data_IF_291912977797
#
_entry.id   IF_291912977797
#
_cell.length_a   1.000
_cell.length_b   1.000
_cell.length_c   1.000
_cell.angle_alpha   90.00
_cell.angle_beta   90.00
_cell.angle_gamma   90.00
#
_symmetry.space_group_name_H-M   'P 1'
#
loop_
_entity.id
_entity.type
_entity.pdbx_description
1 polymer ?
#
# COMPACT_ATOMS: atom_id res chain seq x y z
N UNK A 1 -36.87 -82.63 22.96
CA UNK A 1 -38.32 -82.89 24.54
C UNK A 1 -37.94 -81.02 24.91
N UNK A 2 -38.57 -80.17 24.94
CA UNK A 2 -40.31 -79.96 24.98
C UNK A 2 -40.26 -78.28 25.00
N UNK A 3 -41.19 -77.99 24.06
CA UNK A 3 -41.49 -76.49 24.22
C UNK A 3 -42.12 -75.97 25.83
N UNK A 4 -41.63 -75.23 26.15
CA UNK A 4 -42.28 -73.75 26.75
C UNK A 4 -42.41 -72.46 26.12
N UNK A 5 -43.08 -71.93 25.41
CA UNK A 5 -43.40 -70.92 24.89
C UNK A 5 -43.77 -70.08 25.71
N UNK A 6 -43.71 -69.49 26.08
CA UNK A 6 -43.78 -68.06 27.38
C UNK A 6 -44.96 -67.44 26.45
N UNK A 7 -45.98 -67.32 27.07
CA UNK A 7 -47.47 -66.30 26.13
C UNK A 7 -47.10 -65.04 26.21
N UNK A 8 -46.87 -64.11 25.23
CA UNK A 8 -47.16 -62.86 25.65
C UNK A 8 -47.92 -62.46 26.41
N UNK A 9 -47.50 -62.08 27.37
CA UNK A 9 -48.02 -60.82 28.64
C UNK A 9 -48.48 -60.19 27.44
N UNK A 10 -49.62 -59.37 27.06
CA UNK A 10 -50.21 -58.10 26.30
C UNK A 10 -50.13 -57.27 27.80
N UNK A 11 -49.12 -56.60 27.96
CA UNK A 11 -49.55 -55.42 28.55
C UNK A 11 -50.57 -54.69 28.34
N UNK A 12 -51.11 -54.13 29.52
CA UNK A 12 -52.31 -53.17 29.21
C UNK A 12 -52.16 -52.20 28.18
N UNK A 13 -52.59 -52.08 27.33
CA UNK A 13 -52.68 -50.79 26.10
C UNK A 13 -52.80 -49.54 27.39
N UNK A 14 -51.20 -48.86 27.78
CA UNK A 14 -51.43 -47.66 27.77
C UNK A 14 -51.94 -46.48 26.99
N UNK A 15 -53.14 -46.08 26.65
CA UNK A 15 -53.64 -44.91 26.29
C UNK A 15 -53.66 -44.00 26.92
N UNK A 16 -52.48 -43.61 26.96
CA UNK A 16 -51.82 -41.81 26.95
C UNK A 16 -52.63 -40.81 26.32
N UNK A 17 -54.13 -40.86 26.88
CA UNK A 17 -55.05 -39.76 26.68
C UNK A 17 -54.40 -38.66 27.26
N UNK A 18 -53.77 -38.07 26.36
CA UNK A 18 -52.61 -36.86 26.42
C UNK A 18 -53.72 -35.52 27.31
N UNK A 19 -52.65 -35.08 28.47
CA UNK A 19 -53.25 -34.16 29.38
C UNK A 19 -54.19 -32.93 28.78
N UNK A 20 -54.46 -32.91 27.43
CA UNK A 20 -55.46 -32.24 26.48
C UNK A 20 -56.59 -32.97 26.27
N UNK A 21 -56.93 -34.45 25.97
CA UNK A 21 -57.61 -35.57 25.47
C UNK A 21 -58.23 -35.54 26.58
N UNK A 22 -57.94 -35.55 27.88
CA UNK A 22 -58.45 -36.08 29.06
C UNK A 22 -58.95 -34.68 29.91
N UNK A 23 -58.40 -33.74 29.70
CA UNK A 23 -59.45 -32.49 30.07
C UNK A 23 -60.43 -32.27 29.19
N UNK A 24 -60.57 -32.55 27.49
CA UNK A 24 -61.42 -32.31 27.16
C UNK A 24 -63.13 -33.48 27.16
N UNK A 25 -62.64 -34.32 27.33
CA UNK A 25 -63.34 -35.95 27.84
C UNK A 25 -64.19 -35.30 29.27
N UNK A 26 -63.77 -34.71 30.28
CA UNK A 26 -63.84 -33.88 31.51
C UNK A 26 -64.45 -33.37 31.53
N UNK A 27 -64.53 -32.00 30.80
CA UNK A 27 -64.80 -31.03 30.15
C UNK A 27 -66.38 -31.43 29.56
N UNK A 28 -66.50 -32.21 28.56
CA UNK A 28 -67.76 -32.53 28.08
C UNK A 28 -68.63 -33.78 28.91
N UNK A 29 -68.10 -34.15 29.96
CA UNK A 29 -69.05 -34.84 30.88
C UNK A 29 -69.69 -33.88 32.15
N UNK A 30 -68.70 -33.18 31.93
CA UNK A 30 -69.14 -31.75 32.95
C UNK A 30 -70.60 -31.21 32.58
N UNK A 31 -70.33 -30.90 31.17
CA UNK A 31 -71.75 -30.22 30.52
C UNK A 31 -72.67 -31.34 30.43
N UNK A 32 -72.87 -32.41 30.17
CA UNK A 32 -73.33 -33.27 30.09
C UNK A 32 -74.63 -33.17 31.91
N UNK A 33 -73.69 -33.57 32.92
CA UNK A 33 -73.94 -33.30 34.66
C UNK A 33 -74.59 -32.42 34.66
N UNK A 34 -74.14 -30.90 33.92
CA UNK A 34 -74.97 -29.94 34.24
C UNK A 34 -76.10 -29.70 33.16
N UNK A 35 -76.04 -30.21 31.85
CA UNK A 35 -77.27 -30.14 31.25
C UNK A 35 -78.96 -31.10 31.79
N UNK A 36 -78.06 -32.14 32.52
CA UNK A 36 -79.09 -33.51 32.86
C UNK A 36 -79.38 -33.02 34.33
N UNK A 37 -78.65 -32.30 35.30
CA UNK A 37 -79.20 -31.84 36.08
C UNK A 37 -80.19 -30.70 36.46
N UNK A 38 -80.21 -29.42 35.29
CA UNK A 38 -80.92 -29.00 35.26
C UNK A 38 -81.92 -29.26 34.22
N UNK A 39 -82.18 -30.47 33.76
CA UNK A 39 -83.18 -31.04 33.40
C UNK A 39 -84.11 -31.29 34.19
N UNK A 40 -83.08 -32.14 35.24
CA UNK A 40 -83.97 -32.84 36.46
C UNK A 40 -84.66 -31.78 37.11
N UNK A 41 -84.22 -30.49 37.23
CA UNK A 41 -84.59 -29.47 38.26
C UNK A 41 -85.95 -28.65 37.67
N UNK A 42 -85.95 -28.80 36.31
CA UNK A 42 -87.59 -28.72 35.19
C UNK A 42 -88.24 -29.60 35.33
N UNK A 43 -87.77 -30.84 35.58
CA UNK A 43 -88.94 -32.42 35.80
C UNK A 43 -89.64 -31.77 37.49
N UNK A 44 -88.72 -31.84 38.21
CA UNK A 44 -89.13 -31.42 39.61
C UNK A 44 -89.85 -30.33 40.05
N UNK A 45 -89.85 -29.43 39.15
CA UNK A 45 -90.28 -28.05 39.15
C UNK A 45 -91.98 -28.38 38.82
N UNK A 46 -91.97 -29.17 37.47
CA UNK A 46 -92.83 -29.64 36.32
C UNK A 46 -94.05 -30.74 37.61
N UNK A 47 -93.70 -31.40 38.22
CA UNK A 47 -93.96 -32.28 39.55
C UNK A 47 -94.21 -31.62 40.34
N UNK A 48 -94.74 -30.30 40.54
CA UNK A 48 -95.12 -29.44 41.97
C UNK A 48 -94.35 -29.46 42.99
N UNK A 49 -93.18 -30.10 43.14
CA UNK A 49 -92.03 -29.90 43.75
C UNK A 49 -91.16 -28.28 43.31
N UNK A 50 -91.46 -27.71 42.69
CA UNK A 50 -91.15 -25.98 42.74
C UNK A 50 -91.45 -24.95 43.51
N UNK A 51 -91.02 -24.08 43.92
CA UNK A 51 -90.54 -23.07 45.25
C UNK A 51 -91.84 -22.97 45.94
N UNK A 52 -92.36 -23.38 47.05
CA UNK A 52 -93.51 -23.30 47.51
C UNK A 52 -93.15 -22.44 49.28
N UNK A 53 -92.11 -21.78 49.12
CA UNK A 53 -91.46 -20.73 50.12
C UNK A 53 -92.04 -19.12 50.10
N UNK A 54 -92.66 -18.39 49.22
CA UNK A 54 -92.87 -17.43 48.91
C UNK A 54 -94.48 -17.09 49.36
N UNK A 55 -95.87 -17.22 49.39
CA UNK A 55 -97.21 -17.11 49.83
C UNK A 55 -97.72 -17.51 51.14
N UNK A 56 -96.92 -17.16 52.30
CA UNK A 56 -97.96 -17.10 53.65
C UNK A 56 -97.50 -16.31 54.60
N UNK A 57 -97.25 -15.11 54.15
CA UNK A 57 -97.50 -13.67 55.34
C UNK A 57 -98.93 -13.06 55.03
N UNK A 58 -99.07 -12.85 56.61
CA UNK A 58 -100.11 -11.34 56.99
C UNK A 58 -101.52 -12.13 56.93
N UNK A 59 -101.41 -12.97 58.03
CA UNK A 59 -102.72 -12.60 58.86
C UNK A 59 -102.86 -12.14 60.01
N UNK A 60 -102.91 -11.15 60.86
CA UNK A 60 -102.62 -10.90 61.79
C UNK A 60 -103.64 -11.27 62.60
N UNK A 61 -103.90 -12.33 63.97
CA UNK A 61 -104.58 -11.95 64.92
C UNK A 61 -104.05 -12.92 65.87
N UNK A 62 -103.68 -12.00 67.48
CA UNK A 62 -103.60 -12.47 68.47
C UNK A 62 -103.72 -13.54 69.56
N UNK A 63 -103.04 -13.95 70.10
CA UNK A 63 -103.26 -14.89 71.48
C UNK A 63 -103.41 -16.60 71.30
N UNK A 64 -102.24 -17.19 71.40
CA UNK A 64 -102.31 -18.59 71.53
C UNK A 64 -102.92 -18.39 73.34
N UNK A 65 -103.49 -19.47 73.98
CA UNK A 65 -103.22 -20.99 73.95
C UNK A 65 -104.24 -21.91 74.37
N UNK A 66 -104.11 -23.41 74.29
CA UNK A 66 -104.87 -24.76 74.32
C UNK A 66 -105.66 -25.79 73.46
N UNK A 67 -104.84 -26.05 73.26
CA UNK A 67 -105.65 -27.59 72.92
C UNK A 67 -104.45 -28.40 72.10
N UNK A 68 -103.75 -29.81 73.10
CA UNK A 68 -103.28 -30.93 72.24
C UNK A 68 -104.86 -31.34 71.37
N UNK A 69 -104.37 -31.88 70.10
CA UNK A 69 -105.37 -32.82 69.67
C UNK A 69 -104.93 -33.07 68.26
N UNK A 70 -103.98 -33.98 67.95
CA UNK A 70 -104.31 -34.92 66.89
C UNK A 70 -104.17 -34.56 65.31
N UNK A 71 -102.97 -35.15 65.09
CA UNK A 71 -103.09 -35.12 63.26
C UNK A 71 -104.28 -35.89 63.41
N UNK A 72 -105.13 -35.39 62.67
CA UNK A 72 -106.45 -36.07 61.90
C UNK A 72 -105.78 -36.48 60.58
N UNK A 73 -106.35 -37.90 60.33
CA UNK A 73 -105.63 -38.72 58.58
C UNK A 73 -106.00 -37.30 57.98
N UNK A 74 -105.28 -36.78 57.05
CA UNK A 74 -106.40 -35.82 55.74
C UNK A 74 -106.94 -36.67 54.77
N UNK A 75 -108.22 -36.28 54.58
CA UNK A 75 -109.40 -37.15 54.09
C UNK A 75 -108.84 -37.35 52.60
N UNK A 76 -108.57 -39.20 52.29
CA UNK A 76 -108.56 -39.34 51.22
C UNK A 76 -109.35 -38.89 49.91
N UNK A 77 -109.34 -37.35 49.68
CA UNK A 77 -110.08 -36.98 48.79
C UNK A 77 -109.82 -37.60 47.31
N UNK A 78 -110.09 -38.61 46.86
CA UNK A 78 -110.41 -38.86 45.31
C UNK A 78 -108.76 -39.72 45.26
N UNK A 79 -108.30 -40.48 45.62
CA UNK A 79 -107.71 -41.12 45.07
C UNK A 79 -108.23 -42.38 44.31
N UNK A 80 -108.22 -41.64 42.92
CA UNK A 80 -108.29 -43.13 41.63
C UNK A 80 -107.29 -43.97 40.86
N UNK A 81 -107.77 -44.68 41.52
CA UNK A 81 -106.92 -46.26 41.52
C UNK A 81 -105.61 -45.75 40.09
N UNK A 82 -105.96 -45.06 39.39
CA UNK A 82 -104.77 -44.49 37.85
C UNK A 82 -103.76 -44.12 39.00
N UNK A 83 -103.97 -43.14 39.91
CA UNK A 83 -103.42 -41.97 40.14
C UNK A 83 -101.87 -42.72 41.11
N UNK A 84 -102.29 -44.25 41.96
CA UNK A 84 -101.09 -44.77 42.36
C UNK A 84 -100.18 -45.00 41.77
N UNK A 85 -100.33 -45.77 40.41
CA UNK A 85 -99.45 -46.07 39.74
C UNK A 85 -98.73 -45.07 39.17
N UNK A 86 -99.37 -43.85 38.69
CA UNK A 86 -98.63 -42.80 38.29
C UNK A 86 -97.29 -42.49 38.72
N UNK A 87 -97.37 -42.53 40.15
CA UNK A 87 -97.21 -41.47 41.47
C UNK A 87 -95.62 -43.15 41.55
N UNK A 88 -95.63 -43.74 41.54
CA UNK A 88 -94.84 -44.79 41.35
C UNK A 88 -93.97 -44.89 40.70
N UNK A 89 -94.77 -44.73 39.67
CA UNK A 89 -93.97 -44.14 38.08
C UNK A 89 -92.89 -42.71 37.96
N UNK A 90 -93.26 -42.24 38.51
CA UNK A 90 -92.95 -41.21 38.94
C UNK A 90 -91.38 -41.23 40.45
N UNK A 91 -91.64 -41.82 40.87
CA UNK A 91 -90.55 -42.37 41.79
C UNK A 91 -89.48 -43.23 41.49
N UNK A 92 -90.27 -43.84 40.48
CA UNK A 92 -89.06 -45.09 39.99
C UNK A 92 -88.24 -43.95 39.04
N UNK A 93 -88.86 -43.16 38.23
CA UNK A 93 -88.08 -42.28 37.15
C UNK A 93 -86.89 -41.06 38.19
N UNK A 94 -87.25 -40.31 39.13
CA UNK A 94 -86.76 -39.62 39.61
C UNK A 94 -85.11 -40.50 40.79
N UNK A 95 -85.63 -41.82 40.96
CA UNK A 95 -84.50 -42.63 41.26
C UNK A 95 -83.60 -43.16 40.45
N UNK A 96 -84.19 -43.46 38.98
CA UNK A 96 -83.31 -43.70 38.00
C UNK A 96 -82.80 -43.15 37.46
N UNK A 97 -83.26 -41.66 37.48
CA UNK A 97 -82.39 -40.34 37.26
C UNK A 97 -81.45 -39.63 37.96
N UNK A 98 -81.82 -39.98 39.56
CA UNK A 98 -80.45 -39.80 40.92
C UNK A 98 -79.81 -40.39 40.29
N UNK A 99 -79.78 -42.04 40.06
CA UNK A 99 -78.46 -42.94 40.15
C UNK A 99 -77.67 -42.50 39.10
N UNK A 100 -78.44 -42.42 38.05
CA UNK A 100 -77.59 -42.20 36.82
C UNK A 100 -77.14 -40.58 36.77
N UNK A 101 -77.62 -39.41 36.97
CA UNK A 101 -76.29 -38.61 38.13
C UNK A 101 -75.43 -38.75 39.05
N UNK A 102 -75.47 -39.80 40.21
CA UNK A 102 -74.85 -40.19 40.83
C UNK A 102 -73.75 -41.18 39.63
N UNK A 103 -73.92 -41.85 38.99
CA UNK A 103 -72.66 -42.41 38.12
C UNK A 103 -72.24 -41.91 36.84
N UNK A 104 -72.45 -40.12 36.96
CA UNK A 104 -71.91 -39.25 35.93
C UNK A 104 -71.01 -38.70 36.93
N UNK A 105 -71.40 -38.38 38.47
CA UNK A 105 -70.63 -37.41 38.93
C UNK A 105 -69.60 -38.21 39.76
N UNK A 106 -69.68 -38.94 40.23
CA UNK A 106 -68.49 -40.29 40.73
C UNK A 106 -67.23 -40.05 39.75
N UNK A 107 -67.16 -40.28 38.69
CA UNK A 107 -66.29 -40.14 37.87
C UNK A 107 -65.08 -38.52 37.62
N UNK A 108 -65.87 -38.09 37.50
CA UNK A 108 -66.24 -36.91 37.83
C UNK A 108 -64.94 -36.28 39.00
N UNK A 109 -65.45 -36.28 40.14
CA UNK A 109 -64.84 -36.02 41.25
C UNK A 109 -63.90 -36.45 41.38
N UNK A 110 -63.48 -38.04 40.83
CA UNK A 110 -62.43 -38.40 40.62
C UNK A 110 -61.25 -37.78 40.31
N UNK A 111 -61.68 -37.80 38.98
CA UNK A 111 -60.76 -37.13 38.00
C UNK A 111 -59.95 -35.65 38.59
N UNK A 112 -61.25 -35.35 39.29
CA UNK A 112 -60.29 -33.45 39.67
C UNK A 112 -59.28 -33.97 41.15
N UNK A 113 -59.92 -35.03 41.53
CA UNK A 113 -58.91 -35.43 42.82
C UNK A 113 -57.76 -35.74 42.46
N UNK A 114 -57.57 -36.91 41.17
CA UNK A 114 -56.47 -37.20 40.58
C UNK A 114 -55.75 -35.84 40.18
N UNK A 115 -56.17 -35.14 39.46
CA UNK A 115 -55.85 -34.03 38.59
C UNK A 115 -55.18 -33.37 39.43
N UNK A 116 -55.75 -32.55 40.74
CA UNK A 116 -55.45 -31.90 41.97
C UNK A 116 -54.13 -32.54 42.73
N UNK A 117 -54.05 -33.44 42.63
CA UNK A 117 -53.29 -34.63 43.45
C UNK A 117 -51.90 -34.58 42.98
N UNK A 118 -51.96 -34.75 41.30
CA UNK A 118 -50.88 -35.04 40.65
C UNK A 118 -50.13 -33.10 40.40
N UNK A 119 -50.95 -32.34 40.00
CA UNK A 119 -50.61 -30.65 40.70
C UNK A 119 -49.59 -30.67 41.72
N UNK A 120 -50.77 -30.95 43.52
CA UNK A 120 -49.72 -30.89 44.65
C UNK A 120 -48.56 -31.91 44.81
N UNK A 121 -48.77 -33.28 44.05
CA UNK A 121 -47.34 -34.15 44.44
C UNK A 121 -46.03 -34.12 43.21
N UNK A 122 -46.35 -32.89 42.45
CA UNK A 122 -45.03 -32.44 41.44
C UNK A 122 -44.09 -31.93 42.10
N UNK A 123 -44.15 -30.96 43.55
CA UNK A 123 -43.14 -30.08 43.29
C UNK A 123 -41.19 -30.44 43.66
N UNK A 124 -41.46 -31.43 43.12
CA UNK A 124 -40.13 -31.95 42.83
C UNK A 124 -39.69 -31.46 41.25
N UNK A 125 -40.19 -32.10 40.37
CA UNK A 125 -40.32 -32.00 39.22
C UNK A 125 -40.06 -30.27 38.91
N UNK A 126 -41.18 -29.49 39.53
CA UNK A 126 -41.06 -28.54 39.62
C UNK A 126 -39.30 -27.15 40.06
N UNK A 127 -38.96 -28.11 41.25
CA UNK A 127 -37.89 -27.64 41.84
C UNK A 127 -36.67 -27.92 41.34
N UNK A 128 -36.86 -29.07 40.29
CA UNK A 128 -35.77 -30.11 39.81
C UNK A 128 -35.66 -29.08 38.02
N UNK A 129 -36.67 -28.42 37.83
CA UNK A 129 -36.58 -27.89 36.17
C UNK A 129 -36.12 -26.44 36.64
N UNK A 130 -37.05 -25.63 37.71
CA UNK A 130 -36.15 -24.45 38.15
C UNK A 130 -34.68 -24.48 38.72
N UNK A 131 -34.03 -25.37 39.21
CA UNK A 131 -32.93 -25.69 39.37
C UNK A 131 -31.73 -25.72 38.11
N UNK A 132 -32.31 -26.37 36.87
CA UNK A 132 -31.73 -26.75 35.36
C UNK A 132 -31.95 -25.02 35.12
N UNK A 133 -33.27 -24.90 35.03
CA UNK A 133 -33.40 -22.93 34.55
C UNK A 133 -32.36 -22.29 34.95
N UNK A 134 -31.40 -22.18 36.36
CA UNK A 134 -31.06 -21.50 37.31
C UNK A 134 -29.95 -21.74 36.49
N UNK A 135 -29.24 -23.02 36.88
CA UNK A 135 -27.72 -23.78 36.16
C UNK A 135 -27.65 -23.02 34.69
N UNK A 136 -28.53 -23.28 33.90
CA UNK A 136 -28.32 -22.82 32.25
C UNK A 136 -28.40 -21.44 32.33
N UNK A 137 -29.17 -20.66 33.22
CA UNK A 137 -28.60 -18.94 33.07
C UNK A 137 -27.27 -18.68 34.12
N UNK A 138 -26.88 -19.38 34.89
CA UNK A 138 -25.49 -18.94 35.36
C UNK A 138 -24.72 -19.50 34.41
N UNK A 139 -24.60 -20.29 33.41
CA UNK A 139 -23.58 -20.79 32.32
C UNK A 139 -23.99 -19.95 31.30
N UNK A 140 -25.11 -19.33 31.02
CA UNK A 140 -25.13 -18.10 29.64
C UNK A 140 -24.64 -16.78 30.24
N UNK A 141 -24.71 -16.71 31.20
CA UNK A 141 -23.90 -15.39 31.59
C UNK A 141 -22.54 -15.32 32.26
N UNK A 142 -22.12 -16.55 32.56
CA UNK A 142 -20.78 -16.73 32.51
C UNK A 142 -19.82 -16.70 30.74
N UNK A 143 -20.61 -17.15 29.91
CA UNK A 143 -20.45 -17.31 28.51
C UNK A 143 -20.47 -15.88 28.41
N UNK A 144 -21.84 -15.14 28.38
CA UNK A 144 -21.76 -13.65 27.46
C UNK A 144 -20.23 -12.59 28.27
N UNK A 145 -20.48 -13.08 29.57
CA UNK A 145 -19.15 -12.05 30.18
C UNK A 145 -17.85 -12.26 29.81
N UNK A 146 -17.50 -13.76 29.34
CA UNK A 146 -16.29 -14.26 28.38
C UNK A 146 -16.12 -13.52 27.16
N UNK A 147 -17.53 -13.51 26.28
CA UNK A 147 -17.40 -12.89 25.17
C UNK A 147 -17.21 -11.54 24.92
N UNK A 148 -18.24 -10.77 26.16
CA UNK A 148 -17.69 -9.18 26.40
C UNK A 148 -15.93 -8.75 26.86
N UNK A 149 -15.33 -9.76 27.53
CA UNK A 149 -14.24 -9.79 27.36
C UNK A 149 -13.08 -10.27 25.99
N UNK A 150 -13.85 -11.00 25.40
CA UNK A 150 -13.19 -11.21 24.17
C UNK A 150 -13.61 -10.06 22.83
N UNK A 151 -14.33 -9.23 22.94
CA UNK A 151 -14.74 -8.79 22.52
C UNK A 151 -13.69 -7.59 22.45
N UNK A 152 -13.46 -6.87 23.95
CA UNK A 152 -12.74 -5.72 24.18
C UNK A 152 -11.50 -6.16 23.77
N UNK A 153 -11.15 -7.58 24.10
CA UNK A 153 -9.39 -7.98 23.56
C UNK A 153 -9.41 -7.57 22.04
N UNK A 154 -10.23 -8.11 21.23
CA UNK A 154 -10.19 -8.37 19.66
C UNK A 154 -9.98 -6.75 19.65
N UNK A 155 -11.16 -5.86 19.96
CA UNK A 155 -11.15 -4.13 19.72
C UNK A 155 -9.56 -4.20 19.94
N UNK A 156 -8.93 -4.20 21.48
CA UNK A 156 -7.46 -3.69 21.69
C UNK A 156 -6.36 -4.05 20.36
N UNK A 157 -6.79 -5.25 20.25
CA UNK A 157 -5.65 -5.64 19.16
C UNK A 157 -5.63 -5.33 17.64
N UNK A 158 -7.18 -5.14 16.84
CA UNK A 158 -7.36 -4.43 16.23
C UNK A 158 -6.70 -2.78 16.19
N UNK A 159 -7.14 -2.37 17.36
CA UNK A 159 -6.54 -0.89 17.15
C UNK A 159 -4.66 -0.95 17.20
N UNK A 160 -4.19 -1.74 17.61
CA UNK A 160 -2.59 -1.84 17.19
C UNK A 160 -2.08 -2.67 15.99
N UNK A 161 -2.91 -3.58 15.70
CA UNK A 161 -2.63 -3.69 13.97
C UNK A 161 -3.16 -2.63 13.23
N UNK A 162 -3.99 -2.01 13.63
CA UNK A 162 -3.76 -0.31 12.50
C UNK A 162 -3.22 0.70 12.57
N UNK A 163 -2.90 0.74 14.23
CA UNK A 163 -1.75 1.76 14.35
C UNK A 163 -0.07 1.19 13.96
N UNK A 164 -0.43 -0.26 13.67
CA UNK A 164 1.38 -0.59 12.83
C UNK A 164 0.88 -0.78 11.58
N UNK A 165 -0.20 -1.02 11.17
CA UNK A 165 -0.58 -0.86 9.26
C UNK A 165 -0.16 0.87 8.98
N UNK A 166 -0.82 1.99 10.03
CA UNK A 166 -0.18 2.96 9.27
C UNK A 166 1.10 3.64 9.49
N UNK A 167 1.70 3.24 10.67
CA UNK A 167 3.37 3.09 10.62
C UNK A 167 4.12 3.04 9.70
N UNK A 168 3.70 1.19 9.05
CA UNK A 168 4.20 0.35 8.01
C UNK A 168 4.19 1.66 6.82
N UNK A 169 2.75 1.86 6.81
CA UNK A 169 2.16 2.75 5.07
C UNK A 169 3.09 4.44 5.02
N UNK A 170 3.29 4.81 6.29
CA UNK A 170 3.65 6.36 6.31
C UNK A 170 5.74 5.83 5.95
N UNK A 171 6.20 4.70 6.66
CA UNK A 171 7.55 4.28 6.21
C UNK A 171 7.49 3.91 4.59
N UNK A 172 7.04 2.86 4.22
CA UNK A 172 6.84 2.83 2.42
C UNK A 172 6.80 4.20 1.84
N UNK A 173 5.65 5.50 2.17
CA UNK A 173 5.50 6.78 1.77
C UNK A 173 6.95 7.16 1.58
N UNK A 174 7.73 7.19 2.73
CA UNK A 174 9.30 7.82 3.20
C UNK A 174 10.08 7.22 2.25
N UNK A 175 10.24 6.00 2.32
CA UNK A 175 10.97 4.91 1.63
C UNK A 175 10.89 5.21 -0.20
N UNK A 176 9.78 5.10 -0.54
CA UNK A 176 9.21 5.49 -2.05
C UNK A 176 9.83 6.94 -2.47
N UNK A 177 9.81 7.79 -1.54
CA UNK A 177 10.51 9.26 -1.88
C UNK A 177 11.32 9.44 -1.78
N UNK A 178 12.42 8.75 -1.03
CA UNK A 178 13.96 8.46 -0.72
C UNK A 178 14.66 7.71 -2.30
N UNK A 179 13.50 6.53 -2.92
CA UNK A 179 13.73 5.74 -4.00
C UNK A 179 14.00 6.72 -5.24
N UNK A 180 12.67 7.96 -5.28
CA UNK A 180 12.09 8.58 -6.37
C UNK A 180 13.46 9.43 -5.98
N UNK A 181 13.91 10.01 -5.25
CA UNK A 181 15.63 11.04 -5.16
C UNK A 181 16.80 10.35 -5.30
N UNK A 182 16.82 9.46 -4.71
CA UNK A 182 18.11 8.30 -5.34
C UNK A 182 17.98 8.38 -6.92
N UNK A 183 17.30 7.73 -7.61
CA UNK A 183 17.01 7.14 -8.81
C UNK A 183 17.08 8.37 -9.51
N UNK A 184 16.48 9.67 -9.45
CA UNK A 184 16.61 10.80 -10.16
C UNK A 184 18.29 11.15 -10.30
N UNK A 185 18.63 11.37 -8.59
CA UNK A 185 19.73 11.81 -9.17
C UNK A 185 21.21 10.54 -9.25
N UNK A 186 20.53 9.68 -9.54
CA UNK A 186 21.73 8.38 -10.68
C UNK A 186 21.38 8.86 -11.71
N UNK A 187 20.38 9.36 -11.92
CA UNK A 187 20.20 9.58 -13.98
C UNK A 187 20.92 10.90 -14.11
N UNK A 188 20.74 12.10 -13.10
CA UNK A 188 21.70 13.29 -13.06
C UNK A 188 23.05 12.75 -13.53
N UNK A 189 23.89 12.28 -12.47
CA UNK A 189 25.08 11.46 -12.36
C UNK A 189 25.87 11.03 -13.74
N UNK A 190 24.41 10.31 -13.55
CA UNK A 190 24.78 9.58 -15.57
C UNK A 190 24.59 10.25 -16.73
N UNK A 191 24.29 11.33 -16.88
CA UNK A 191 24.33 12.38 -18.10
C UNK A 191 25.38 13.42 -17.45
N UNK A 192 25.85 14.13 -16.40
CA UNK A 192 27.22 14.91 -16.04
C UNK A 192 28.76 13.76 -16.51
N UNK A 193 28.31 12.40 -16.36
CA UNK A 193 29.20 11.34 -16.64
C UNK A 193 29.28 11.79 -18.24
N UNK A 194 28.85 11.70 -18.68
CA UNK A 194 28.50 10.95 -20.10
C UNK A 194 28.97 12.82 -20.97
N UNK A 195 28.43 13.74 -20.53
CA UNK A 195 28.91 15.14 -20.64
C UNK A 195 30.30 15.72 -20.50
N UNK A 196 30.83 14.71 -19.55
CA UNK A 196 32.28 14.92 -18.87
C UNK A 196 33.20 13.85 -19.92
N UNK A 197 32.52 13.02 -20.11
CA UNK A 197 33.00 12.33 -21.20
C UNK A 197 33.55 12.82 -22.34
N UNK A 198 32.10 13.23 -23.46
CA UNK A 198 32.06 13.93 -24.80
C UNK A 198 33.37 15.02 -24.42
N UNK A 199 33.36 15.66 -23.37
CA UNK A 199 34.35 16.99 -23.28
C UNK A 199 35.96 16.21 -23.23
N UNK A 200 35.91 15.30 -22.49
CA UNK A 200 37.68 14.87 -22.30
C UNK A 200 37.75 14.48 -24.04
N UNK A 201 36.50 13.40 -24.53
CA UNK A 201 37.05 13.96 -25.85
C UNK A 201 37.41 14.06 -26.60
N UNK A 202 36.75 15.63 -26.62
CA UNK A 202 37.29 16.84 -27.31
C UNK A 202 37.99 17.73 -27.05
N UNK A 203 38.68 17.38 -25.86
CA UNK A 203 40.03 18.53 -25.51
C UNK A 203 41.09 17.28 -26.01
N UNK A 204 41.28 16.09 -25.78
CA UNK A 204 42.11 15.16 -26.13
C UNK A 204 42.39 15.43 -27.83
N UNK A 205 41.52 15.73 -28.62
CA UNK A 205 41.60 15.82 -29.93
C UNK A 205 42.22 17.13 -29.72
N UNK A 206 41.93 18.03 -29.66
CA UNK A 206 42.51 19.70 -29.83
C UNK A 206 44.10 19.52 -29.68
N UNK A 207 44.56 18.48 -28.14
CA UNK A 207 45.77 18.48 -27.58
C UNK A 207 46.61 17.83 -28.53
N UNK A 208 45.87 16.61 -29.52
CA UNK A 208 46.46 15.48 -30.33
C UNK A 208 46.93 16.58 -32.02
N UNK A 209 46.14 17.27 -32.11
CA UNK A 209 46.17 18.49 -33.25
C UNK A 209 46.93 19.51 -32.72
N UNK A 210 46.97 19.94 -31.60
CA UNK A 210 48.38 20.81 -30.78
C UNK A 210 49.58 19.99 -31.64
N UNK A 211 49.65 19.01 -31.10
CA UNK A 211 50.99 18.35 -30.79
C UNK A 211 51.23 18.29 -32.44
N UNK A 212 50.36 17.72 -33.20
CA UNK A 212 50.84 17.97 -34.80
C UNK A 212 51.70 18.78 -35.35
N UNK A 213 50.84 20.31 -34.60
CA UNK A 213 51.01 21.55 -35.26
C UNK A 213 52.48 21.87 -34.55
N UNK A 214 52.43 21.55 -33.53
CA UNK A 214 53.95 21.66 -32.87
C UNK A 214 55.27 21.11 -33.36
N UNK A 215 54.70 19.72 -33.48
CA UNK A 215 56.02 19.07 -34.57
C UNK A 215 56.11 19.35 -36.11
N UNK A 216 55.05 19.93 -36.53
CA UNK A 216 55.32 20.62 -37.93
C UNK A 216 56.03 21.85 -37.24
N UNK A 217 55.77 22.83 -36.91
CA UNK A 217 56.07 23.83 -36.64
C UNK A 217 57.97 23.90 -36.00
N UNK A 218 58.13 22.91 -35.49
CA UNK A 218 59.73 22.63 -35.06
C UNK A 218 60.43 21.75 -36.30
N UNK A 219 59.80 21.17 -37.53
CA UNK A 219 60.60 20.84 -38.60
C UNK A 219 61.04 21.94 -39.61
N UNK A 220 59.83 22.80 -39.79
CA UNK A 220 59.80 24.28 -40.35
C UNK A 220 61.21 24.98 -39.67
N UNK A 221 61.14 25.14 -38.22
CA UNK A 221 62.14 26.29 -37.56
C UNK A 221 63.60 25.47 -38.05
N UNK A 222 63.53 24.42 -37.65
CA UNK A 222 65.01 22.84 -38.09
C UNK A 222 64.96 23.58 -39.29
N UNK A 223 64.88 23.51 -40.56
CA UNK A 223 64.51 23.84 -41.88
C UNK A 223 65.03 25.18 -42.07
N UNK A 224 64.50 26.20 -41.58
CA UNK A 224 65.05 27.49 -41.64
C UNK A 224 66.23 27.74 -40.45
N UNK A 225 67.03 27.24 -39.60
CA UNK A 225 67.89 27.21 -38.74
C UNK A 225 68.59 27.05 -39.95
N UNK A 226 68.52 25.84 -40.07
CA UNK A 226 69.72 25.12 -41.48
C UNK A 226 69.85 26.32 -42.81
N UNK A 227 68.84 26.82 -43.14
CA UNK A 227 69.36 27.53 -44.43
C UNK A 227 69.89 28.47 -43.49
N UNK A 228 69.73 29.25 -42.73
CA UNK A 228 69.92 30.21 -41.81
C UNK A 228 71.78 30.09 -41.96
N UNK A 229 72.14 29.26 -41.65
CA UNK A 229 73.21 28.79 -41.05
C UNK A 229 73.70 28.84 -42.63
N UNK A 230 73.53 28.48 -43.12
CA UNK A 230 74.21 28.33 -44.41
C UNK A 230 74.32 29.45 -45.26
N UNK A 231 73.63 30.21 -45.30
CA UNK A 231 73.62 32.04 -45.51
C UNK A 231 74.28 32.48 -44.59
N UNK A 232 74.64 32.66 -43.78
CA UNK A 232 75.47 33.30 -42.84
C UNK A 232 77.06 32.74 -43.71
N UNK A 233 76.99 31.42 -43.66
CA UNK A 233 78.61 31.16 -44.03
C UNK A 233 79.40 31.55 -45.36
N UNK A 234 78.09 31.57 -46.45
CA UNK A 234 78.67 31.85 -47.63
C UNK A 234 78.59 33.53 -47.27
N UNK A 235 77.95 34.21 -46.80
CA UNK A 235 78.23 35.83 -46.86
C UNK A 235 79.26 36.11 -45.90
N UNK A 236 79.74 35.04 -44.47
CA UNK A 236 81.64 35.21 -44.37
C UNK A 236 82.35 35.15 -45.17
N UNK A 237 82.27 33.90 -45.82
CA UNK A 237 83.02 33.40 -47.17
C UNK A 237 82.97 34.72 -48.41
N UNK A 238 81.59 35.47 -48.54
CA UNK A 238 81.95 36.53 -49.11
C UNK A 238 82.61 37.73 -49.07
N UNK A 239 82.54 37.45 -47.79
CA UNK A 239 83.25 39.17 -46.82
C UNK A 239 84.52 38.41 -47.04
N UNK A 240 84.97 37.63 -46.76
CA UNK A 240 86.85 37.07 -46.89
C UNK A 240 87.14 37.89 -48.45
N UNK A 241 86.09 36.91 -49.27
CA UNK A 241 86.62 37.23 -50.95
C UNK A 241 86.74 38.56 -50.86
N UNK A 242 85.70 39.59 -50.72
CA UNK A 242 85.92 41.50 -50.71
C UNK A 242 87.35 41.72 -49.77
N UNK A 243 87.32 41.26 -49.05
CA UNK A 243 88.86 41.62 -48.07
C UNK A 243 89.96 41.33 -49.15
N UNK A 244 90.08 40.05 -48.90
CA UNK A 244 90.61 40.10 -50.24
C UNK A 244 91.16 40.20 -51.59
N UNK A 245 90.19 40.78 -52.23
CA UNK A 245 90.17 41.68 -53.47
C UNK A 245 90.31 43.18 -52.95
N UNK A 246 90.15 43.91 -51.55
CA UNK A 246 90.68 45.26 -51.38
C UNK A 246 91.67 45.16 -51.10
N UNK A 247 92.64 43.81 -50.18
CA UNK A 247 94.04 44.49 -50.45
C UNK A 247 94.90 43.85 -51.72
N UNK A 248 94.31 43.20 -52.63
CA UNK A 248 94.89 42.93 -53.73
C UNK A 248 95.00 44.84 -54.80
N UNK A 249 93.99 44.84 -55.01
CA UNK A 249 93.16 46.57 -55.27
C UNK A 249 94.20 47.53 -54.73
N UNK A 250 94.52 47.52 -53.27
CA UNK A 250 95.39 48.49 -52.27
C UNK A 250 97.05 48.02 -52.70
N UNK A 251 96.99 46.76 -53.09
CA UNK A 251 98.88 46.24 -53.47
C UNK A 251 98.95 46.92 -54.97
N UNK A 252 98.03 46.77 -55.74
CA UNK A 252 98.21 47.27 -57.37
C UNK A 252 97.96 48.91 -57.52
N UNK A 253 97.69 49.61 -56.72
CA UNK A 253 97.71 51.06 -56.03
C UNK A 253 98.95 51.37 -55.93
N UNK A 254 99.33 50.89 -55.10
CA UNK A 254 100.91 51.14 -54.67
C UNK A 254 101.70 50.79 -55.62
N UNK A 255 101.72 49.64 -56.14
CA UNK A 255 102.78 49.28 -57.91
C UNK A 255 102.38 50.55 -58.89
N UNK A 256 101.30 51.28 -59.21
CA UNK A 256 101.34 52.21 -59.90
C UNK A 256 101.62 53.75 -59.21
N UNK A 257 101.53 53.27 -58.22
CA UNK A 257 102.28 54.31 -57.78
C UNK A 257 104.01 54.49 -57.92
N UNK A 258 104.27 53.60 -57.36
CA UNK A 258 105.59 53.08 -57.92
C UNK A 258 106.47 53.25 -59.36
N UNK A 259 105.15 52.86 -59.94
CA UNK A 259 105.91 52.63 -61.54
C UNK A 259 105.69 54.25 -62.22
N UNK A 260 104.66 54.82 -61.62
CA UNK A 260 104.93 56.36 -61.82
C UNK A 260 105.81 56.85 -61.68
N UNK A 261 105.90 56.75 -60.33
CA UNK A 261 106.87 57.37 -59.61
C UNK A 261 108.82 57.18 -60.42
N UNK A 262 109.15 56.05 -60.84
CA UNK A 262 110.12 55.70 -61.61
C UNK A 262 109.93 55.86 -62.75
N UNK A 263 108.88 55.76 -63.35
CA UNK A 263 108.86 56.46 -64.77
C UNK A 263 108.92 58.20 -65.25
N UNK A 264 108.58 59.11 -63.92
CA UNK A 264 109.08 60.32 -63.50
C UNK A 264 110.15 60.49 -63.66
N UNK A 265 111.36 59.63 -62.43
CA UNK A 265 112.65 59.53 -62.50
C UNK A 265 113.47 59.43 -64.00
N UNK A 266 113.30 58.45 -64.84
CA UNK A 266 113.43 57.63 -65.74
C UNK A 266 113.57 59.37 -66.80
N UNK A 267 112.65 59.81 -66.94
CA UNK A 267 111.90 60.58 -67.96
C UNK A 267 113.00 62.33 -67.60
N UNK A 268 113.22 62.13 -66.01
CA UNK A 268 114.07 63.12 -65.62
C UNK A 268 115.79 62.69 -65.99
N UNK A 269 116.19 61.32 -65.81
CA UNK A 269 117.19 61.20 -66.17
C UNK A 269 117.76 61.21 -67.78
N UNK A 270 116.61 61.19 -68.77
CA UNK A 270 116.57 61.15 -69.85
C UNK A 270 116.80 62.61 -70.66
N UNK A 271 115.67 63.60 -69.53
CA UNK A 271 116.11 65.20 -70.24
C UNK A 271 117.42 65.59 -70.12
N UNK A 272 118.38 65.07 -68.68
CA UNK A 272 119.62 65.18 -68.13
C UNK A 272 120.61 64.81 -69.22
N UNK A 273 120.13 63.29 -69.47
CA UNK A 273 121.10 62.94 -71.30
C UNK A 273 121.23 63.68 -71.83
N UNK A 274 120.20 63.80 -72.48
CA UNK A 274 119.28 64.65 -73.84
C UNK A 274 120.18 66.02 -73.67
N UNK A 275 120.27 67.17 -72.51
CA UNK A 275 120.93 68.05 -72.00
C UNK A 275 121.76 67.95 -72.48
N UNK A 276 123.33 66.64 -71.67
CA UNK A 276 124.43 66.21 -71.79
C UNK A 276 124.30 66.10 -73.39
N UNK A 277 123.72 65.10 -74.53
CA UNK A 277 124.31 65.21 -75.77
C UNK A 277 124.20 66.10 -76.83
N UNK A 278 123.07 66.98 -75.75
CA UNK A 278 123.26 68.14 -76.85
C UNK A 278 124.55 69.04 -76.60
N UNK A 279 124.79 69.13 -75.26
CA UNK A 279 126.41 70.12 -74.86
C UNK A 279 127.37 69.73 -75.78
N UNK A 280 127.52 67.99 -75.82
CA UNK A 280 128.74 67.13 -76.36
C UNK A 280 128.66 67.62 -77.95
N UNK A 281 127.34 67.41 -78.56
CA UNK A 281 127.33 68.12 -79.83
C UNK A 281 127.30 69.60 -80.26
N UNK A 282 127.59 70.50 -79.67
CA UNK A 282 127.57 71.79 -79.40
C UNK A 282 129.36 71.88 -79.31
N UNK A 283 129.77 71.16 -78.63
CA UNK A 283 131.02 71.21 -78.38
C UNK A 283 132.12 70.33 -79.28
N UNK A 284 131.07 69.18 -80.22
CA UNK A 284 131.81 68.39 -81.29
C UNK A 284 131.37 69.47 -82.73
N UNK A 285 130.31 70.20 -82.40
CA UNK A 285 130.53 70.93 -83.86
C UNK A 285 131.00 72.08 -83.74
N UNK A 286 131.63 72.59 -82.04
CA UNK A 286 132.64 73.80 -82.01
C UNK A 286 134.01 73.63 -82.35
N UNK A 287 134.50 72.17 -82.38
CA UNK A 287 135.81 71.38 -82.59
C UNK A 287 135.47 71.45 -84.18
N UNK A 288 134.42 71.04 -84.81
CA UNK A 288 134.46 70.49 -86.33
C UNK A 288 134.96 72.26 -86.54
N UNK A 289 134.00 72.97 -85.82
CA UNK A 289 134.19 74.72 -86.46
C UNK A 289 135.64 74.65 -86.42
N UNK A 290 136.27 74.74 -85.25
CA UNK A 290 137.73 75.18 -85.38
C UNK A 290 138.81 74.34 -86.16
N UNK A 291 138.30 72.80 -86.33
CA UNK A 291 139.06 72.06 -87.30
C UNK A 291 138.96 72.64 -89.04
N UNK A 292 137.84 73.12 -89.12
CA UNK A 292 137.76 74.02 -90.53
C UNK A 292 138.00 75.45 -90.25
N UNK A 293 138.66 76.22 -89.45
CA UNK A 293 139.25 77.30 -89.69
C UNK A 293 140.78 77.23 -89.70
N UNK A 294 140.93 76.34 -89.42
CA UNK A 294 142.57 75.51 -89.28
C UNK A 294 142.85 75.65 -90.84
N UNK A 295 141.83 75.20 -92.15
CA UNK A 295 141.98 74.02 -92.91
C UNK A 295 142.12 75.90 -94.38
N UNK A 296 142.33 77.00 -93.78
CA UNK A 296 142.74 78.36 -95.00
C UNK A 296 143.78 79.11 -94.42
N UNK A 297 144.52 78.56 -93.69
CA UNK A 297 145.92 79.04 -93.17
C UNK A 297 146.92 77.97 -93.64
N UNK A 298 146.73 77.42 -94.51
CA UNK A 298 148.17 76.58 -95.27
C UNK A 298 148.39 76.77 -96.63
N UNK A 299 147.23 77.99 -97.12
CA UNK A 299 147.47 78.50 -98.64
C UNK A 299 147.31 79.75 -98.94
N UNK A 300 148.67 80.79 -98.34
CA UNK A 300 148.89 81.55 -98.86
C UNK A 300 150.16 82.16 -98.56
N UNK A 301 151.40 81.78 -97.85
CA UNK A 301 152.67 82.16 -99.00
C UNK A 301 153.37 81.64 -100.14
N UNK A 302 153.52 80.97 -100.66
CA UNK A 302 153.75 81.38 -101.90
C UNK A 302 153.66 82.50 -102.60
#
# INVERSE_FOLDING_TARGET
>A
METTVCRPVLSPTHINATASETFTVLQQKMRIVEEQTSSLRDDLIMLGYGDRRCQLQTSDYLEDPVSQKVTSPIPNEVVCPESRGILWKNYEFLANRMCYLENLIQPLKMNIFHLQTEKDLNPQKAAFLKDQLNTIQGEHFKDLKLLQLEVMNLRQQLKVVKEEEDRAQDEVQRLTATLEIATETKKNAAVIEEELKTTKRKMNLKIQELRRQLAQEEHVRASLEKSASSMLLKVHEMESAVEAERQQVHTLQQKCIDLHSSMQTTQELLAQEQQKSNGLEMTASQLKSDLSMQTPLRARIL
#
